data_IF_241172160410
#
_entry.id   IF_241172160410
#
_cell.length_a   1.000
_cell.length_b   1.000
_cell.length_c   1.000
_cell.angle_alpha   90.00
_cell.angle_beta   90.00
_cell.angle_gamma   90.00
#
_symmetry.space_group_name_H-M   'P 1'
#
loop_
_entity.id
_entity.type
_entity.pdbx_description
1 polymer ?
#
# COMPACT_ATOMS: atom_id res chain seq x y z
N UNK A 1 -17.72 0.34 -19.11
CA UNK A 1 -16.73 0.05 -17.68
C UNK A 1 -17.11 0.05 -16.43
N UNK A 2 -17.60 1.19 -16.10
CA UNK A 2 -18.96 1.26 -15.23
C UNK A 2 -20.19 0.49 -15.21
N UNK A 3 -20.67 -0.52 -16.02
CA UNK A 3 -21.25 -1.22 -16.40
C UNK A 3 -20.87 -2.51 -15.77
N UNK A 4 -19.56 -2.86 -16.41
CA UNK A 4 -19.18 -4.48 -15.66
C UNK A 4 -18.89 -4.17 -14.24
N UNK A 5 -18.17 -2.93 -13.91
CA UNK A 5 -17.95 -2.75 -12.43
C UNK A 5 -18.93 -2.84 -11.22
N UNK A 6 -20.11 -2.19 -11.59
CA UNK A 6 -21.67 -2.33 -10.81
C UNK A 6 -22.09 -3.94 -11.14
N UNK A 7 -21.77 -4.29 -12.17
CA UNK A 7 -22.51 -5.84 -11.69
C UNK A 7 -21.87 -6.75 -11.82
N UNK A 8 -19.84 -6.70 -11.55
CA UNK A 8 -19.11 -7.30 -10.96
C UNK A 8 -19.44 -6.90 -9.55
N UNK A 9 -19.30 -6.18 -8.46
CA UNK A 9 -19.43 -5.73 -7.26
C UNK A 9 -20.60 -6.14 -6.59
N UNK A 10 -21.55 -6.05 -7.37
CA UNK A 10 -23.04 -6.79 -6.74
C UNK A 10 -23.10 -8.32 -6.65
N UNK A 11 -22.26 -9.03 -7.62
CA UNK A 11 -21.69 -10.85 -7.80
C UNK A 11 -20.73 -10.96 -6.56
N UNK A 12 -19.62 -10.37 -6.08
CA UNK A 12 -18.05 -10.75 -5.89
C UNK A 12 -18.30 -10.46 -4.49
N UNK A 13 -19.03 -9.40 -4.31
CA UNK A 13 -18.94 -8.89 -2.43
C UNK A 13 -20.51 -9.12 -2.34
N UNK A 14 -20.59 -10.66 -1.66
CA UNK A 14 -21.76 -10.84 -0.51
C UNK A 14 -23.23 -9.84 -0.25
N UNK A 15 -22.46 -9.15 -0.03
CA UNK A 15 -23.31 -7.94 0.84
C UNK A 15 -23.87 -6.80 -0.19
N UNK A 16 -23.34 -6.47 -1.19
CA UNK A 16 -23.98 -5.29 -1.75
C UNK A 16 -24.91 -5.65 -2.55
N UNK A 17 -26.32 -5.85 -2.29
CA UNK A 17 -27.33 -5.82 -2.67
C UNK A 17 -27.66 -3.99 -3.96
N UNK A 18 -27.44 -3.74 -5.19
CA UNK A 18 -27.74 -2.81 -6.06
C UNK A 18 -29.09 -3.47 -6.54
N UNK A 19 -29.96 -2.49 -6.58
CA UNK A 19 -31.34 -2.67 -7.13
C UNK A 19 -31.04 -2.15 -8.28
N UNK A 20 -30.89 -0.98 -8.82
CA UNK A 20 -30.41 -0.62 -9.76
C UNK A 20 -28.96 0.64 -10.20
N UNK A 21 -28.50 1.37 -10.68
CA UNK A 21 -27.99 2.23 -11.23
C UNK A 21 -28.23 3.14 -12.24
N UNK A 22 -28.04 4.48 -12.25
CA UNK A 22 -28.54 5.68 -13.17
C UNK A 22 -27.07 6.35 -13.52
N UNK A 23 -26.42 6.46 -14.95
CA UNK A 23 -25.24 6.94 -15.16
C UNK A 23 -26.37 8.40 -15.34
N UNK A 24 -25.34 9.30 -15.04
CA UNK A 24 -25.58 10.70 -15.28
C UNK A 24 -24.56 11.82 -16.49
N UNK A 25 -23.32 11.28 -15.65
CA UNK A 25 -22.27 12.26 -16.95
C UNK A 25 -20.74 11.87 -16.70
N UNK A 26 -20.13 12.39 -17.77
CA UNK A 26 -18.81 11.88 -17.50
C UNK A 26 -17.76 13.33 -18.07
N UNK A 27 -16.91 13.46 -17.52
CA UNK A 27 -15.84 14.80 -18.19
C UNK A 27 -14.31 13.74 -17.96
N UNK A 28 -13.61 14.36 -19.16
CA UNK A 28 -12.36 14.10 -19.03
C UNK A 28 -11.77 15.16 -18.07
N UNK A 29 -10.94 14.79 -17.26
CA UNK A 29 -10.18 15.60 -16.02
C UNK A 29 -8.80 16.01 -16.73
N UNK A 30 -8.48 14.97 -16.94
CA UNK A 30 -7.13 14.37 -17.13
C UNK A 30 -6.79 13.87 -18.54
N UNK A 31 -5.51 13.56 -19.17
CA UNK A 31 -5.19 12.63 -20.04
C UNK A 31 -4.10 13.08 -21.01
N UNK A 32 -3.76 12.28 -21.68
CA UNK A 32 -2.48 12.32 -22.74
C UNK A 32 -3.39 11.71 -23.71
N UNK A 33 -2.08 10.91 -24.85
CA UNK A 33 -2.65 10.59 -26.01
C UNK A 33 -2.77 9.01 -25.93
N UNK A 34 -2.65 8.60 -24.40
CA UNK A 34 -2.73 7.28 -24.59
C UNK A 34 -3.18 6.32 -22.96
N UNK A 35 -3.32 7.51 -22.12
CA UNK A 35 -3.89 7.58 -20.89
C UNK A 35 -5.32 8.35 -20.63
N UNK A 36 -6.26 8.00 -19.67
CA UNK A 36 -7.55 9.35 -19.89
C UNK A 36 -7.64 9.30 -17.94
N UNK A 37 -7.82 10.40 -17.43
CA UNK A 37 -8.92 10.40 -16.36
C UNK A 37 -9.89 10.46 -16.56
N UNK A 38 -11.09 9.94 -16.25
CA UNK A 38 -12.30 10.10 -17.09
C UNK A 38 -13.45 10.12 -15.25
N UNK A 39 -13.61 11.43 -14.94
CA UNK A 39 -14.72 11.56 -14.04
C UNK A 39 -15.79 11.19 -14.40
N UNK A 40 -16.93 10.36 -13.33
CA UNK A 40 -17.98 10.00 -14.29
C UNK A 40 -19.22 9.94 -12.89
N UNK A 41 -20.06 10.65 -13.32
CA UNK A 41 -21.28 10.40 -12.08
C UNK A 41 -22.49 9.91 -12.31
N UNK A 42 -22.77 8.81 -11.02
CA UNK A 42 -23.97 8.14 -11.43
C UNK A 42 -24.46 8.02 -10.28
N UNK A 43 -25.60 7.06 -9.80
CA UNK A 43 -26.30 6.98 -8.89
C UNK A 43 -26.72 5.42 -8.31
N UNK A 44 -26.62 5.31 -7.37
CA UNK A 44 -27.00 3.97 -6.71
C UNK A 44 -28.34 3.80 -5.99
N UNK A 45 -29.26 2.49 -6.61
CA UNK A 45 -29.87 2.47 -5.46
C UNK A 45 -30.07 1.16 -4.54
N UNK A 46 -29.78 1.05 -3.79
CA UNK A 46 -29.48 0.31 -2.78
C UNK A 46 -30.82 -0.70 -3.05
N UNK A 47 -31.24 -2.22 -2.95
CA UNK A 47 -32.02 -2.83 -2.53
C UNK A 47 -32.78 -2.63 -1.44
N UNK A 48 -32.24 -2.95 -0.36
CA UNK A 48 -32.50 -2.06 1.16
C UNK A 48 -32.12 -0.93 1.74
N UNK A 49 -32.50 -0.31 2.86
CA UNK A 49 -32.42 0.55 2.85
C UNK A 49 -30.96 0.77 4.13
N UNK A 50 -31.37 -0.84 4.50
CA UNK A 50 -30.15 -1.36 5.37
C UNK A 50 -28.89 -1.99 5.12
N UNK A 51 -28.41 -1.81 3.37
CA UNK A 51 -27.57 -2.06 3.17
C UNK A 51 -26.69 -1.39 2.56
N UNK A 52 -27.08 0.18 2.92
CA UNK A 52 -26.29 1.03 3.11
C UNK A 52 -25.04 1.23 3.50
N UNK A 53 -24.43 0.68 4.64
CA UNK A 53 -23.65 0.18 5.42
C UNK A 53 -22.27 -0.28 4.29
N UNK A 54 -22.46 -1.15 3.51
CA UNK A 54 -21.94 -1.45 2.13
C UNK A 54 -21.52 -0.85 1.45
N UNK A 55 -22.04 0.40 0.89
CA UNK A 55 -22.62 1.39 -0.23
C UNK A 55 -21.79 2.79 0.24
N UNK A 56 -21.57 3.04 1.45
CA UNK A 56 -21.08 4.06 2.36
C UNK A 56 -19.73 4.57 1.17
N UNK A 57 -18.68 3.23 1.37
CA UNK A 57 -17.38 4.21 0.71
C UNK A 57 -17.66 4.31 -1.07
N UNK A 58 -19.01 4.08 -1.76
CA UNK A 58 -19.30 4.22 -2.84
C UNK A 58 -19.81 5.98 -3.23
N UNK A 59 -20.23 6.03 -1.99
CA UNK A 59 -20.41 7.91 -2.34
C UNK A 59 -21.94 8.04 -1.21
N UNK A 60 -22.01 9.48 -1.84
CA UNK A 60 -22.97 10.44 -0.60
C UNK A 60 -24.83 9.29 -0.47
N UNK A 61 -25.11 9.14 0.41
CA UNK A 61 -26.43 8.43 0.39
C UNK A 61 -27.46 10.10 0.88
N UNK A 62 -28.25 10.39 -0.54
CA UNK A 62 -29.19 11.32 -0.62
C UNK A 62 -30.69 11.13 0.55
N UNK A 63 -31.18 12.41 0.64
CA UNK A 63 -32.48 12.42 0.89
C UNK A 63 -33.41 12.06 -0.12
N UNK A 64 -33.48 11.50 -1.43
CA UNK A 64 -34.09 10.87 -2.28
C UNK A 64 -33.84 9.59 -2.13
N UNK A 65 -32.99 8.82 -1.16
CA UNK A 65 -33.14 7.55 -1.18
C UNK A 65 -31.57 7.14 -1.67
N UNK A 66 -30.85 7.72 -2.71
CA UNK A 66 -30.21 7.23 -3.47
C UNK A 66 -28.58 7.17 -2.94
N UNK A 67 -27.52 6.82 -3.75
CA UNK A 67 -25.98 6.82 -3.36
C UNK A 67 -25.66 7.77 -4.76
N UNK A 68 -25.25 8.91 -4.43
CA UNK A 68 -24.40 10.05 -5.18
C UNK A 68 -23.18 9.46 -5.75
N UNK A 69 -22.68 8.41 -6.39
CA UNK A 69 -21.15 8.70 -6.65
C UNK A 69 -20.58 9.49 -8.07
N UNK A 70 -19.52 9.92 -7.29
CA UNK A 70 -18.58 10.85 -8.52
C UNK A 70 -16.67 9.79 -8.60
N UNK A 71 -16.55 9.17 -9.54
CA UNK A 71 -15.44 8.24 -9.40
C UNK A 71 -15.02 8.52 -10.68
N UNK A 72 -13.58 8.93 -10.58
CA UNK A 72 -12.65 8.60 -11.74
C UNK A 72 -11.79 7.60 -12.45
N UNK A 73 -12.32 7.05 -13.46
CA UNK A 73 -11.93 6.25 -14.27
C UNK A 73 -10.90 6.16 -15.04
N UNK A 74 -9.70 5.44 -14.65
CA UNK A 74 -8.23 5.97 -15.42
C UNK A 74 -8.27 4.70 -16.43
N UNK A 75 -8.34 5.16 -17.41
CA UNK A 75 -8.26 3.95 -18.57
C UNK A 75 -6.90 4.30 -19.41
N UNK A 76 -6.46 3.52 -19.85
CA UNK A 76 -5.58 3.49 -21.20
C UNK A 76 -6.08 2.98 -22.54
N UNK A 77 -5.65 3.30 -23.69
CA UNK A 77 -6.26 2.90 -24.97
C UNK A 77 -4.70 1.96 -25.51
N UNK A 78 -5.17 0.88 -25.58
CA UNK A 78 -4.57 -0.15 -26.14
C UNK A 78 -4.53 -0.10 -28.06
N UNK A 79 -5.89 0.12 -28.51
CA UNK A 79 -5.41 0.32 -29.90
C UNK A 79 -6.81 0.16 -30.16
N UNK A 80 -6.39 1.72 -31.14
CA UNK A 80 -7.85 1.95 -32.37
C UNK A 80 -8.97 2.70 -31.34
N UNK A 81 -10.24 2.32 -31.19
CA UNK A 81 -11.05 2.11 -29.96
C UNK A 81 -11.23 1.19 -29.13
N UNK A 82 -9.76 0.67 -28.11
CA UNK A 82 -10.05 -0.14 -27.61
C UNK A 82 -9.21 0.38 -26.09
N UNK A 83 -9.86 0.76 -24.83
CA UNK A 83 -9.48 0.65 -23.94
C UNK A 83 -9.57 0.28 -22.76
N UNK A 84 -7.99 0.12 -21.83
CA UNK A 84 -8.11 -0.67 -20.90
C UNK A 84 -8.59 -0.27 -19.24
N UNK A 85 -9.20 -0.78 -18.55
CA UNK A 85 -9.45 0.41 -17.46
C UNK A 85 -8.25 -0.22 -16.45
N UNK A 86 -7.74 1.00 -16.33
CA UNK A 86 -6.40 0.66 -15.06
C UNK A 86 -6.56 0.80 -13.77
N UNK A 87 -7.42 1.68 -13.40
CA UNK A 87 -8.07 2.08 -11.56
C UNK A 87 -9.21 3.24 -11.95
N UNK A 88 -9.46 2.84 -10.45
CA UNK A 88 -10.70 3.89 -10.12
C UNK A 88 -10.40 4.07 -8.79
N UNK A 89 -10.40 5.83 -8.40
CA UNK A 89 -10.25 6.38 -7.48
C UNK A 89 -11.82 7.02 -7.45
N UNK A 90 -11.86 7.95 -6.11
CA UNK A 90 -12.63 8.85 -5.47
C UNK A 90 -12.29 10.19 -6.84
N UNK A 91 -13.36 11.01 -7.25
CA UNK A 91 -12.71 12.73 -7.89
C UNK A 91 -12.36 12.99 -7.23
N UNK A 92 -12.76 13.40 -5.88
CA UNK A 92 -12.33 14.20 -5.14
C UNK A 92 -10.79 13.98 -4.65
N UNK A 93 -10.75 12.82 -4.05
CA UNK A 93 -9.18 13.04 -4.41
C UNK A 93 -8.15 13.55 -5.23
N UNK A 94 -8.85 12.38 -6.68
CA UNK A 94 -8.00 12.76 -8.06
C UNK A 94 -7.67 14.54 -8.04
N UNK A 95 -9.10 15.07 -7.98
CA UNK A 95 -9.16 16.69 -8.07
C UNK A 95 -8.51 17.32 -7.02
N UNK A 96 -8.12 16.88 -5.76
CA UNK A 96 -7.24 17.19 -4.56
C UNK A 96 -5.83 16.95 -5.07
N UNK A 97 -5.15 15.95 -5.24
CA UNK A 97 -4.20 15.85 -6.03
C UNK A 97 -3.36 16.91 -7.42
N UNK A 98 -4.52 16.99 -8.15
CA UNK A 98 -4.45 17.84 -9.05
C UNK A 98 -4.12 18.89 -8.77
N UNK A 99 -4.65 19.85 -7.92
CA UNK A 99 -4.58 20.66 -6.80
C UNK A 99 -2.94 21.25 -6.20
N UNK A 100 -2.48 20.18 -5.91
CA UNK A 100 -1.39 20.28 -5.02
C UNK A 100 -0.54 20.42 -5.59
N UNK A 101 -0.38 20.75 -6.76
CA UNK A 101 0.99 20.69 -7.54
C UNK A 101 0.66 21.11 -9.36
N UNK A 102 0.63 22.37 -9.49
CA UNK A 102 0.26 23.56 -10.59
C UNK A 102 1.19 22.89 -11.77
N UNK A 103 2.38 22.45 -11.13
CA UNK A 103 3.10 21.56 -12.52
C UNK A 103 3.19 19.93 -12.71
N UNK A 104 2.40 19.22 -11.67
CA UNK A 104 2.82 17.32 -11.73
C UNK A 104 1.52 17.54 -12.93
N UNK A 105 1.98 17.10 -13.85
CA UNK A 105 1.14 16.11 -14.75
C UNK A 105 0.37 14.44 -13.72
N UNK A 106 -0.34 14.65 -13.67
CA UNK A 106 -1.21 14.05 -12.91
C UNK A 106 -1.04 12.08 -13.20
N UNK A 107 -1.68 12.41 -15.01
CA UNK A 107 -1.51 11.18 -15.42
C UNK A 107 0.08 10.57 -15.61
N UNK A 108 1.06 11.46 -15.20
CA UNK A 108 2.89 10.63 -15.01
C UNK A 108 2.79 10.57 -13.70
N UNK A 109 2.03 11.03 -12.85
CA UNK A 109 2.32 10.58 -11.61
C UNK A 109 1.07 8.89 -11.25
N UNK A 110 0.06 8.83 -11.57
CA UNK A 110 -0.92 7.80 -12.00
C UNK A 110 -0.28 6.53 -12.87
N UNK A 111 0.40 6.83 -13.88
CA UNK A 111 1.08 5.90 -14.77
C UNK A 111 2.19 5.30 -14.15
N UNK A 112 2.76 6.43 -13.29
CA UNK A 112 4.45 5.42 -12.54
C UNK A 112 3.96 5.27 -11.69
N UNK A 113 3.35 5.65 -10.34
CA UNK A 113 2.58 4.86 -9.42
C UNK A 113 1.59 3.02 -9.81
N UNK A 114 1.20 3.05 -10.71
CA UNK A 114 0.32 1.86 -11.29
C UNK A 114 1.17 1.35 -12.05
N UNK A 115 2.09 1.63 -13.14
CA UNK A 115 3.36 1.08 -13.80
C UNK A 115 4.07 -0.42 -13.81
N UNK A 116 4.12 -0.18 -12.42
CA UNK A 116 4.58 -1.49 -11.98
C UNK A 116 3.88 -2.47 -10.42
N UNK A 117 3.72 -3.32 -11.24
CA UNK A 117 2.16 -4.09 -10.16
C UNK A 117 2.47 -5.62 -10.25
N UNK A 118 1.47 -6.15 -9.39
CA UNK A 118 1.58 -7.75 -9.20
C UNK A 118 0.03 -8.15 -9.78
N UNK A 119 -0.03 -9.17 -9.83
CA UNK A 119 -1.04 -9.86 -9.71
C UNK A 119 -1.03 -11.30 -9.15
N UNK A 120 -2.17 -12.16 -8.44
CA UNK A 120 -2.14 -13.27 -8.21
C UNK A 120 -2.95 -13.86 -8.81
N UNK A 121 -2.97 -14.96 -10.13
CA UNK A 121 -3.82 -15.89 -10.46
C UNK A 121 -3.92 -17.42 -10.45
N UNK A 122 -4.64 -17.84 -10.04
CA UNK A 122 -4.57 -19.69 -10.15
C UNK A 122 -3.48 -20.55 -9.08
N UNK A 123 -3.37 -19.51 -8.15
CA UNK A 123 -2.18 -19.96 -7.17
C UNK A 123 -0.66 -19.15 -7.34
N UNK A 124 -0.82 -18.63 -8.41
CA UNK A 124 0.26 -17.48 -9.01
C UNK A 124 0.90 -16.68 -8.92
N UNK A 125 1.90 -15.74 -8.75
CA UNK A 125 1.97 -14.31 -8.91
C UNK A 125 2.23 -13.64 -9.86
N UNK A 126 2.48 -13.13 -10.60
CA UNK A 126 2.85 -12.54 -11.72
C UNK A 126 2.61 -10.78 -11.94
N UNK A 127 4.34 -10.17 -12.21
CA UNK A 127 4.14 -8.91 -11.98
C UNK A 127 4.04 -8.53 -13.25
N UNK A 128 4.02 -7.13 -13.54
CA UNK A 128 3.96 -6.23 -14.14
C UNK A 128 5.12 -4.81 -14.33
N UNK A 129 5.11 -4.12 -15.50
CA UNK A 129 6.02 -3.32 -15.56
C UNK A 129 5.77 -1.82 -16.74
N UNK A 130 4.75 -2.55 -17.29
CA UNK A 130 3.91 -1.83 -18.49
C UNK A 130 1.66 -1.62 -18.19
N UNK A 131 1.90 -1.46 -16.47
CA UNK A 131 0.77 -1.15 -16.72
C UNK A 131 -0.48 -2.35 -17.06
N UNK A 132 0.09 -3.44 -16.23
CA UNK A 132 -0.67 -4.71 -17.01
C UNK A 132 -0.57 -5.47 -18.56
N UNK A 133 -0.01 -4.57 -19.31
CA UNK A 133 -0.04 -5.31 -20.61
C UNK A 133 0.93 -6.53 -21.01
N UNK A 134 2.03 -6.95 -20.14
CA UNK A 134 2.58 -7.93 -20.23
C UNK A 134 3.01 -8.19 -18.68
N UNK A 135 2.71 -9.93 -18.18
CA UNK A 135 2.38 -9.99 -17.14
C UNK A 135 3.35 -11.18 -17.22
N UNK A 136 4.49 -11.16 -16.05
CA UNK A 136 5.77 -12.07 -16.09
C UNK A 136 5.29 -13.02 -14.51
N UNK A 137 5.35 -14.05 -15.16
CA UNK A 137 5.24 -15.40 -13.83
C UNK A 137 6.67 -15.44 -13.10
N UNK A 138 6.37 -14.98 -11.88
CA UNK A 138 7.80 -14.60 -10.39
C UNK A 138 7.80 -16.46 -10.33
N UNK A 139 7.56 -17.27 -10.48
CA UNK A 139 7.41 -18.93 -10.56
C UNK A 139 7.34 -19.07 -9.07
N UNK A 140 6.70 -17.77 -8.25
CA UNK A 140 5.96 -17.87 -6.58
C UNK A 140 4.79 -18.83 -7.12
N UNK A 141 4.30 -19.42 -6.18
CA UNK A 141 3.13 -19.70 -5.73
C UNK A 141 2.30 -18.65 -4.56
N UNK A 142 1.23 -18.47 -4.62
CA UNK A 142 1.01 -17.62 -3.34
C UNK A 142 1.17 -18.25 -2.35
N UNK A 143 0.07 -19.60 -2.15
CA UNK A 143 0.44 -20.21 -1.13
C UNK A 143 1.47 -20.84 -0.47
N UNK A 144 2.58 -21.23 -1.63
CA UNK A 144 3.84 -21.34 -0.64
C UNK A 144 5.05 -20.08 -0.45
N UNK A 145 4.26 -18.91 -0.83
CA UNK A 145 5.06 -17.31 -0.42
C UNK A 145 4.33 -17.16 0.76
N UNK A 146 2.85 -16.93 0.65
CA UNK A 146 2.36 -16.61 2.49
C UNK A 146 2.64 -17.87 3.77
N UNK A 147 2.73 -18.89 2.96
CA UNK A 147 3.06 -20.28 4.48
C UNK A 147 1.93 -20.20 5.02
N UNK A 148 2.20 -20.28 6.45
CA UNK A 148 1.64 -20.36 7.44
C UNK A 148 0.66 -19.45 7.88
N UNK A 149 1.47 -17.86 7.63
CA UNK A 149 0.99 -16.59 7.75
C UNK A 149 -0.43 -16.63 7.52
N UNK A 150 -1.08 -17.31 6.37
CA UNK A 150 -2.42 -17.49 5.88
C UNK A 150 -3.50 -18.03 7.39
N UNK A 151 -2.58 -18.62 8.13
CA UNK A 151 -3.93 -19.66 9.01
C UNK A 151 -4.13 -18.46 10.17
N UNK A 152 -3.75 -17.68 10.46
CA UNK A 152 -2.88 -16.55 11.82
C UNK A 152 -4.86 -15.54 11.61
N UNK A 153 -5.83 -15.24 10.44
CA UNK A 153 -6.74 -14.20 10.13
C UNK A 153 -7.39 -14.79 9.37
N UNK A 154 -7.54 -15.77 8.88
CA UNK A 154 -8.33 -16.22 7.58
C UNK A 154 -9.49 -17.44 8.07
N UNK A 155 -10.64 -17.02 8.18
CA UNK A 155 -11.91 -17.62 8.58
C UNK A 155 -11.80 -18.66 7.17
N UNK A 156 -12.17 -19.93 7.36
CA UNK A 156 -11.88 -20.89 6.18
C UNK A 156 -13.28 -20.83 6.13
N UNK A 157 -14.21 -20.31 6.31
CA UNK A 157 -15.54 -20.44 6.33
C UNK A 157 -15.91 -19.25 5.26
N UNK A 158 -15.12 -18.19 4.59
CA UNK A 158 -15.54 -17.78 3.69
C UNK A 158 -15.36 -18.62 2.32
N UNK A 159 -16.99 -18.19 1.88
CA UNK A 159 -17.23 -18.91 0.43
C UNK A 159 -16.34 -18.49 -0.36
N UNK A 160 -15.88 -19.60 -1.75
CA UNK A 160 -14.78 -19.80 -2.80
C UNK A 160 -14.90 -18.17 -3.68
N UNK A 161 -14.53 -17.19 -3.48
CA UNK A 161 -14.81 -16.03 -4.47
C UNK A 161 -14.69 -14.82 -3.59
N UNK A 162 -14.96 -15.08 -2.24
CA UNK A 162 -15.24 -13.68 -1.20
C UNK A 162 -14.20 -12.84 -0.87
N UNK A 163 -12.84 -13.64 -1.36
CA UNK A 163 -11.21 -12.97 -0.95
C UNK A 163 -10.69 -12.81 -2.39
N UNK A 164 -10.16 -11.61 -2.78
CA UNK A 164 -9.01 -11.59 -3.69
C UNK A 164 -7.86 -11.69 -3.06
N UNK A 165 -6.97 -12.92 -2.80
CA UNK A 165 -5.81 -13.14 -2.20
C UNK A 165 -4.59 -11.72 -2.50
N UNK A 166 -4.31 -11.04 -1.48
CA UNK A 166 -3.25 -9.89 -1.65
C UNK A 166 -2.28 -10.82 -0.97
N UNK A 167 -0.76 -9.93 -1.24
CA UNK A 167 0.24 -10.06 -0.84
C UNK A 167 0.83 -9.22 0.51
N UNK A 168 1.19 -9.96 1.54
CA UNK A 168 1.64 -9.00 2.80
C UNK A 168 2.18 -7.63 2.34
N UNK A 169 1.92 -6.65 2.72
CA UNK A 169 2.16 -5.27 2.58
C UNK A 169 3.73 -5.30 3.24
N UNK A 170 4.55 -4.81 2.22
CA UNK A 170 5.87 -4.52 2.52
C UNK A 170 6.95 -6.08 2.36
N UNK A 171 6.20 -7.05 1.77
CA UNK A 171 6.70 -8.55 1.65
C UNK A 171 7.26 -8.43 0.41
N UNK A 172 6.94 -7.15 -0.80
CA UNK A 172 7.82 -6.80 -1.59
C UNK A 172 8.21 -5.78 -2.40
N UNK A 173 8.71 -5.21 -3.42
CA UNK A 173 9.51 -4.19 -3.66
C UNK A 173 8.87 -4.36 -5.76
N UNK A 174 8.40 -3.65 -6.38
CA UNK A 174 8.34 -3.95 -7.58
C UNK A 174 8.44 -2.14 -8.36
N UNK A 175 9.54 -2.21 -8.74
CA UNK A 175 10.42 -1.10 -9.95
C UNK A 175 10.79 -1.58 -11.23
N UNK A 176 10.90 -0.86 -12.07
CA UNK A 176 11.17 -1.13 -13.35
C UNK A 176 12.96 -1.72 -13.27
N UNK A 177 13.44 -0.92 -12.67
CA UNK A 177 14.80 -1.49 -12.00
C UNK A 177 15.35 -2.70 -11.07
N UNK A 178 13.96 -3.14 -10.56
CA UNK A 178 14.60 -4.10 -9.95
C UNK A 178 13.31 -4.48 -8.39
N UNK A 179 13.43 -6.15 -8.42
CA UNK A 179 12.01 -6.37 -7.72
C UNK A 179 12.32 -7.20 -6.99
N UNK A 180 11.69 -7.83 -5.77
CA UNK A 180 11.95 -8.28 -4.80
C UNK A 180 10.80 -8.96 -4.07
N UNK A 181 10.58 -10.27 -3.69
CA UNK A 181 9.93 -10.31 -2.68
C UNK A 181 10.30 -11.64 -1.88
N UNK A 182 9.78 -10.68 -0.47
CA UNK A 182 10.52 -11.58 0.28
C UNK A 182 9.16 -12.55 1.47
N UNK A 183 9.88 -13.93 1.10
CA UNK A 183 8.61 -14.71 2.42
C UNK A 183 8.84 -14.58 3.78
N UNK A 184 7.90 -14.96 4.87
CA UNK A 184 8.64 -15.02 5.92
C UNK A 184 8.86 -15.80 6.65
N UNK A 185 9.60 -16.69 5.65
CA UNK A 185 10.90 -17.93 6.01
C UNK A 185 11.88 -16.89 5.49
N UNK A 186 12.42 -15.79 5.27
CA UNK A 186 13.29 -15.01 5.21
C UNK A 186 14.04 -15.57 3.55
N UNK A 187 13.54 -16.10 2.42
CA UNK A 187 13.99 -16.63 1.39
C UNK A 187 13.42 -15.81 0.36
N UNK A 188 13.94 -14.97 -0.06
CA UNK A 188 13.78 -13.88 -1.13
C UNK A 188 14.14 -14.12 -2.56
N UNK A 189 13.12 -13.70 -3.53
CA UNK A 189 13.79 -13.63 -5.01
C UNK A 189 13.99 -12.06 -5.75
N UNK A 190 14.94 -12.34 -6.41
CA UNK A 190 15.34 -10.75 -6.84
C UNK A 190 15.29 -11.19 -8.50
N UNK A 191 15.16 -10.29 -8.76
CA UNK A 191 15.13 -9.41 -10.16
C UNK A 191 15.73 -7.91 -10.18
N UNK A 192 16.34 -7.89 -11.71
CA UNK A 192 16.74 -6.61 -11.83
C UNK A 192 17.25 -6.77 -13.78
N UNK A 193 16.17 -7.37 -14.10
CA UNK A 193 15.80 -7.19 -15.38
C UNK A 193 14.73 -7.84 -15.98
N UNK A 194 13.42 -6.96 -15.00
CA UNK A 194 11.72 -6.91 -15.07
C UNK A 194 11.50 -8.42 -15.18
N UNK A 195 11.63 -9.26 -14.38
CA UNK A 195 11.07 -10.14 -14.02
C UNK A 195 11.81 -11.72 -15.29
N UNK A 196 12.81 -11.52 -16.28
CA UNK A 196 13.91 -11.76 -17.29
C UNK A 196 14.13 -13.16 -16.29
N UNK A 197 14.96 -13.17 -15.10
CA UNK A 197 15.52 -13.79 -14.68
C UNK A 197 15.45 -13.36 -13.12
N UNK A 198 15.84 -14.77 -12.26
CA UNK A 198 15.14 -14.12 -10.73
C UNK A 198 15.82 -14.88 -9.60
N UNK A 199 16.82 -14.31 -9.30
CA UNK A 199 18.16 -15.18 -8.31
C UNK A 199 17.35 -15.15 -6.81
N UNK A 200 18.07 -16.26 -6.71
CA UNK A 200 17.39 -16.82 -4.79
C UNK A 200 18.12 -15.90 -4.01
N UNK A 201 17.63 -15.84 -2.98
CA UNK A 201 18.59 -14.89 -2.05
C UNK A 201 18.54 -15.44 -0.21
N UNK A 202 18.97 -15.34 0.57
CA UNK A 202 18.34 -15.39 1.96
C UNK A 202 18.77 -14.39 2.57
N UNK A 203 17.86 -14.05 2.89
CA UNK A 203 17.78 -12.76 3.80
C UNK A 203 18.06 -13.19 5.68
N UNK A 204 17.06 -14.23 5.90
CA UNK A 204 17.75 -14.59 7.56
C UNK A 204 18.38 -15.88 7.20
N UNK A 205 18.49 -16.32 8.52
CA UNK A 205 18.98 -17.40 9.33
C UNK A 205 17.72 -18.34 8.59
N UNK A 206 18.00 -19.49 8.22
CA UNK A 206 16.86 -20.38 8.52
C UNK A 206 16.62 -21.27 9.44
N UNK A 207 14.81 -20.79 9.97
CA UNK A 207 14.58 -21.30 11.42
C UNK A 207 13.90 -20.04 12.14
N UNK A 208 13.76 -18.84 11.75
CA UNK A 208 13.23 -17.65 12.69
C UNK A 208 11.49 -18.37 12.00
N UNK A 209 11.00 -19.26 13.53
CA UNK A 209 10.04 -19.59 13.65
C UNK A 209 8.87 -18.52 13.83
N UNK A 210 7.58 -18.74 12.97
CA UNK A 210 6.50 -18.11 13.86
C UNK A 210 6.31 -16.60 12.98
N UNK A 211 6.92 -16.49 12.08
CA UNK A 211 7.23 -15.18 11.51
C UNK A 211 5.37 -14.86 10.94
N UNK A 212 5.24 -13.19 11.36
CA UNK A 212 4.27 -12.79 11.41
C UNK A 212 4.04 -11.83 10.10
N UNK A 213 5.12 -10.97 10.04
CA UNK A 213 5.12 -10.13 8.83
C UNK A 213 6.75 -10.01 7.92
N UNK A 214 7.06 -10.11 6.86
CA UNK A 214 8.47 -9.45 6.60
C UNK A 214 8.16 -8.40 5.64
N UNK A 215 9.30 -7.31 5.33
CA UNK A 215 9.46 -6.31 5.06
C UNK A 215 10.28 -6.00 4.20
N UNK A 216 10.68 -5.78 2.79
CA UNK A 216 11.57 -5.13 2.30
C UNK A 216 11.84 -4.20 1.06
N UNK A 217 12.93 -3.61 1.18
CA UNK A 217 12.88 -1.79 0.26
C UNK A 217 14.31 -2.07 0.20
N UNK A 218 14.82 -0.88 -1.21
CA UNK A 218 15.64 -0.19 -1.68
C UNK A 218 15.58 0.93 -1.64
N UNK A 219 16.56 1.75 -1.49
CA UNK A 219 16.89 3.19 -1.34
C UNK A 219 17.38 3.14 -2.95
N UNK A 220 17.06 4.47 -3.18
CA UNK A 220 17.24 5.46 -4.51
C UNK A 220 19.02 4.77 -5.39
N UNK A 221 19.74 4.41 -3.75
CA UNK A 221 21.19 4.22 -3.96
C UNK A 221 21.58 2.90 -3.87
N UNK A 222 20.56 1.89 -4.04
CA UNK A 222 20.54 0.84 -4.04
C UNK A 222 20.78 0.13 -3.18
N UNK A 223 20.86 0.68 -1.69
CA UNK A 223 20.78 0.23 -0.28
C UNK A 223 19.80 -0.51 0.39
N UNK A 224 20.22 -2.33 0.41
CA UNK A 224 19.00 -2.79 0.83
C UNK A 224 18.37 -2.66 2.45
N UNK A 225 17.01 -3.24 2.58
CA UNK A 225 16.79 -3.17 4.30
C UNK A 225 15.45 -4.27 4.14
N UNK A 226 15.93 -5.00 5.40
CA UNK A 226 14.38 -6.15 5.76
C UNK A 226 14.29 -6.10 6.85
N UNK A 227 13.33 -6.32 7.41
CA UNK A 227 12.56 -6.69 8.44
C UNK A 227 11.87 -7.88 8.62
N UNK A 228 12.35 -9.02 9.36
CA UNK A 228 11.55 -9.72 10.02
C UNK A 228 11.17 -10.07 11.28
N UNK A 229 10.07 -10.07 11.36
CA UNK A 229 8.81 -9.50 12.54
C UNK A 229 8.40 -11.33 12.88
N UNK A 230 8.56 -11.79 13.88
CA UNK A 230 8.63 -12.96 14.17
C UNK A 230 8.50 -13.57 15.64
N UNK A 231 7.82 -14.76 16.55
CA UNK A 231 7.87 -15.22 17.37
C UNK A 231 7.12 -14.12 18.34
N UNK A 232 5.84 -14.13 17.88
CA UNK A 232 5.05 -13.33 18.93
C UNK A 232 4.44 -13.83 20.25
N UNK A 233 4.56 -12.96 21.42
CA UNK A 233 4.14 -13.72 22.32
C UNK A 233 3.47 -12.34 23.48
N UNK A 234 2.40 -12.80 23.39
CA UNK A 234 1.22 -11.41 23.54
C UNK A 234 1.52 -10.48 22.64
N UNK A 235 1.84 -9.32 22.87
CA UNK A 235 1.89 -8.20 22.40
C UNK A 235 2.99 -7.32 21.76
N UNK A 236 4.20 -8.74 21.81
CA UNK A 236 5.87 -8.75 21.83
C UNK A 236 6.22 -9.30 20.70
N UNK A 237 7.18 -8.82 20.03
CA UNK A 237 7.46 -9.65 18.59
C UNK A 237 8.86 -9.25 18.71
N UNK A 238 10.12 -10.00 18.20
CA UNK A 238 11.48 -10.17 18.30
C UNK A 238 11.48 -9.48 16.50
N UNK A 239 11.75 -8.16 16.41
CA UNK A 239 11.79 -7.61 14.47
C UNK A 239 13.35 -7.65 14.60
N UNK A 240 13.89 -8.74 13.65
CA UNK A 240 15.49 -8.79 12.76
C UNK A 240 15.59 -7.82 12.10
N UNK A 241 16.54 -6.97 11.93
CA UNK A 241 17.02 -5.77 11.07
C UNK A 241 18.16 -6.57 10.31
N UNK A 242 17.73 -6.54 8.82
CA UNK A 242 18.73 -6.87 7.74
C UNK A 242 19.07 -5.97 7.09
N UNK A 243 20.41 -5.78 6.53
CA UNK A 243 20.70 -4.55 5.53
C UNK A 243 21.42 -5.46 4.19
N UNK A 244 21.53 -4.63 3.16
CA UNK A 244 22.77 -4.94 2.17
C UNK A 244 22.47 -3.94 1.54
N UNK A 245 24.53 -4.56 1.11
CA UNK A 245 25.11 -2.64 0.75
C UNK A 245 25.91 -3.08 -1.08
N UNK A 246 25.16 -4.01 -1.59
CA UNK A 246 25.53 -4.94 -2.77
C UNK A 246 23.57 -5.10 -3.64
N UNK A 247 22.98 -4.48 -3.25
CA UNK A 247 21.75 -4.81 -4.07
C UNK A 247 20.73 -5.17 -3.60
N UNK A 248 20.80 -6.39 -2.68
CA UNK A 248 20.22 -6.88 -2.37
C UNK A 248 20.33 -8.49 -1.94
N UNK A 249 21.77 -8.78 -2.92
CA UNK A 249 22.40 -10.02 -3.26
C UNK A 249 22.57 -10.98 -1.73
N UNK A 250 23.32 -10.13 -1.22
CA UNK A 250 23.65 -10.62 -0.14
C UNK A 250 23.37 -9.73 1.05
N UNK A 251 22.96 -10.31 2.34
CA UNK A 251 22.45 -9.58 3.80
C UNK A 251 23.00 -10.04 4.82
N UNK A 252 22.98 -8.63 5.59
CA UNK A 252 23.95 -8.75 6.79
C UNK A 252 22.99 -8.50 7.95
N UNK A 253 22.87 -9.58 8.88
CA UNK A 253 21.76 -9.24 10.32
C UNK A 253 22.83 -7.74 11.48
N UNK A 254 22.04 -7.30 11.32
CA UNK A 254 22.70 -5.88 12.26
C UNK A 254 21.89 -6.06 13.79
N UNK A 255 21.15 -6.94 13.76
CA UNK A 255 20.22 -7.04 15.11
C UNK A 255 18.57 -6.79 15.48
N UNK A 256 18.07 -6.75 16.49
CA UNK A 256 16.66 -6.50 17.23
C UNK A 256 16.17 -5.13 17.26
N UNK A 257 15.43 -4.92 17.01
CA UNK A 257 14.40 -3.41 16.94
C UNK A 257 14.34 -4.07 18.48
N UNK A 258 14.69 -3.29 19.33
CA UNK A 258 15.03 -3.08 21.19
C UNK A 258 13.58 -2.20 21.52
N UNK A 259 12.44 -3.12 21.94
CA UNK A 259 11.41 -1.76 22.92
C UNK A 259 11.57 -1.80 23.99
N UNK A 260 11.75 -0.30 24.39
CA UNK A 260 11.94 -0.43 26.17
C UNK A 260 10.77 -0.13 26.64
N UNK A 261 9.26 -0.43 26.03
CA UNK A 261 8.15 -0.90 26.60
C UNK A 261 7.65 -2.01 26.40
N UNK A 262 8.37 -2.80 25.72
CA UNK A 262 8.20 -4.67 25.39
C UNK A 262 6.25 -4.76 24.70
N UNK A 263 6.19 -3.88 24.18
CA UNK A 263 4.48 -3.89 23.45
C UNK A 263 4.21 -3.71 22.25
N UNK A 264 5.74 -3.45 21.58
CA UNK A 264 5.25 -3.15 20.15
C UNK A 264 5.45 -3.92 18.80
N UNK A 265 4.32 -3.98 17.76
CA UNK A 265 4.34 -4.40 16.74
C UNK A 265 4.71 -3.82 15.70
N UNK A 266 5.85 -4.22 15.08
CA UNK A 266 6.47 -3.43 13.60
C UNK A 266 5.21 -3.37 12.54
N UNK A 267 4.96 -2.46 11.98
CA UNK A 267 3.98 -1.96 10.74
C UNK A 267 4.95 -1.73 9.29
N UNK A 268 5.99 -1.86 9.44
CA UNK A 268 6.76 -1.35 8.05
C UNK A 268 8.32 -0.78 9.10
N UNK A 269 9.26 -0.48 7.85
CA UNK A 269 10.60 -0.51 8.04
C UNK A 269 10.82 0.36 6.33
N UNK A 270 11.53 1.67 6.55
CA UNK A 270 12.11 2.72 5.38
C UNK A 270 13.41 2.70 5.95
N UNK A 271 14.30 3.07 4.43
CA UNK A 271 15.35 3.68 4.80
C UNK A 271 15.19 4.78 3.88
N UNK A 272 15.97 6.23 3.79
CA UNK A 272 16.25 7.27 3.16
C UNK A 272 17.38 7.22 2.90
N UNK A 273 18.70 6.97 3.27
CA UNK A 273 19.60 6.23 3.18
C UNK A 273 20.38 4.96 3.86
N UNK A 274 21.66 4.78 3.41
CA UNK A 274 22.71 3.99 4.21
C UNK A 274 22.57 4.04 5.30
N UNK A 275 22.34 4.99 6.25
CA UNK A 275 22.47 5.19 8.09
C UNK A 275 20.93 5.65 8.18
N UNK A 276 20.48 6.83 7.63
CA UNK A 276 19.08 7.01 7.99
C UNK A 276 18.05 6.35 7.77
N UNK A 277 17.56 5.25 8.65
CA UNK A 277 16.07 4.51 8.72
C UNK A 277 15.18 4.90 9.81
N UNK A 278 14.00 4.18 9.79
CA UNK A 278 12.47 4.03 10.21
C UNK A 278 11.99 3.30 10.02
N UNK A 279 11.07 2.64 11.80
CA UNK A 279 10.68 1.38 11.76
C UNK A 279 9.53 2.03 12.65
N UNK A 280 7.87 2.19 11.69
CA UNK A 280 6.73 2.23 11.80
C UNK A 280 6.81 1.02 13.05
N UNK A 281 6.02 1.41 14.11
CA UNK A 281 5.28 -0.02 15.11
C UNK A 281 3.90 0.73 15.50
N UNK A 282 3.07 -0.22 15.75
CA UNK A 282 1.89 0.73 16.95
C UNK A 282 1.84 1.03 17.73
N UNK A 283 2.89 1.62 18.48
CA UNK A 283 3.40 2.23 19.57
C UNK A 283 4.36 3.42 19.09
N UNK A 284 4.28 3.45 17.57
CA UNK A 284 5.07 4.95 17.01
C UNK A 284 6.12 4.59 15.97
N UNK A 285 6.96 5.62 15.89
CA UNK A 285 7.81 5.63 14.88
C UNK A 285 9.35 5.87 15.57
N UNK A 286 10.16 4.70 15.37
CA UNK A 286 11.81 4.46 15.43
C UNK A 286 12.40 5.68 14.50
N UNK A 287 13.60 5.56 14.49
CA UNK A 287 14.82 6.36 13.81
C UNK A 287 16.37 5.89 14.29
N UNK A 288 16.62 5.08 12.82
CA UNK A 288 18.26 5.09 13.37
C UNK A 288 18.94 6.40 12.01
N UNK A 289 19.91 6.37 12.81
CA UNK A 289 21.57 7.90 12.27
C UNK A 289 22.39 7.17 11.72
N UNK A 290 22.61 5.33 12.23
CA UNK A 290 23.68 4.69 12.26
C UNK A 290 23.49 3.12 11.33
N UNK A 291 22.40 3.57 10.44
CA UNK A 291 22.26 2.35 9.68
C UNK A 291 21.52 1.19 10.16
N UNK A 292 20.94 1.51 11.23
CA UNK A 292 19.95 0.30 11.94
C UNK A 292 20.55 -0.24 13.50
N UNK A 293 21.84 0.38 13.61
CA UNK A 293 22.80 -0.22 14.82
C UNK A 293 22.01 0.11 16.28
N UNK A 294 21.61 1.40 16.38
CA UNK A 294 20.84 2.29 17.40
C UNK A 294 19.36 3.04 16.59
N UNK A 295 18.87 2.43 17.57
CA UNK A 295 17.82 3.64 17.37
C UNK A 295 17.08 4.58 18.34
N UNK A 296 16.37 5.16 17.42
CA UNK A 296 15.36 6.26 18.81
C UNK A 296 14.26 6.61 18.67
N UNK A 297 13.40 6.96 19.45
CA UNK A 297 11.57 7.44 19.49
C UNK A 297 12.09 8.46 18.37
N UNK A 298 10.85 8.78 17.44
CA UNK A 298 11.05 9.93 17.00
C UNK A 298 9.39 10.85 17.33
N UNK A 299 9.54 11.73 18.03
CA UNK A 299 8.78 12.62 18.43
C UNK A 299 8.11 13.78 17.43
N UNK A 300 6.92 13.40 16.52
CA UNK A 300 6.82 14.59 15.56
C UNK A 300 5.33 15.94 16.05
N UNK A 301 5.71 16.98 15.75
CA UNK A 301 4.90 17.99 16.41
C UNK A 301 2.87 18.44 15.78
N UNK A 302 2.74 17.02 16.45
CA UNK A 302 1.33 17.57 15.67
C UNK A 302 0.78 18.48 16.75
N UNK A 303 -0.19 19.24 15.45
CA UNK A 303 -0.93 20.43 16.27
C UNK A 303 -1.84 19.72 17.59
N UNK A 304 -1.62 20.33 19.14
CA UNK A 304 -2.06 20.35 19.87
C UNK A 304 -3.85 20.12 19.86
N UNK A 305 -4.65 20.44 18.74
CA UNK A 305 -6.07 20.30 18.47
C UNK A 305 -6.53 18.84 17.93
N UNK A 306 -5.28 18.60 17.07
CA UNK A 306 -5.10 17.31 16.66
C UNK A 306 -4.52 15.79 17.31
N UNK A 307 -3.64 16.12 18.28
CA UNK A 307 -2.94 15.07 18.58
C UNK A 307 -4.11 14.36 19.57
N UNK A 308 -5.33 14.92 19.72
CA UNK A 308 -6.30 13.44 20.62
C UNK A 308 -6.73 12.56 19.50
N UNK A 309 -6.44 12.47 17.93
CA UNK A 309 -6.80 12.01 16.88
C UNK A 309 -5.79 10.94 16.17
N UNK A 310 -4.84 11.79 16.15
CA UNK A 310 -3.45 11.47 15.51
C UNK A 310 -2.51 10.65 16.24
N UNK A 311 -1.88 9.44 16.55
CA UNK A 311 -1.28 8.43 17.42
C UNK A 311 -0.38 7.37 16.88
N UNK A 312 -0.92 7.25 15.66
CA UNK A 312 -0.03 5.81 14.68
C UNK A 312 0.86 6.58 13.29
N UNK A 313 1.68 6.71 13.85
CA UNK A 313 2.88 6.77 12.10
C UNK A 313 2.85 5.67 11.55
N UNK A 314 2.35 5.59 9.94
CA UNK A 314 2.88 4.80 9.13
C UNK A 314 4.52 5.11 9.17
N UNK A 315 4.86 4.00 8.15
CA UNK A 315 6.72 3.85 8.08
C UNK A 315 6.78 5.11 6.77
N UNK A 316 7.44 6.07 7.03
CA UNK A 316 7.68 7.45 5.70
C UNK A 316 8.04 6.71 4.64
N UNK A 317 7.88 7.61 3.44
CA UNK A 317 8.25 7.53 2.32
C UNK A 317 9.03 8.56 1.70
N UNK A 318 10.15 8.27 1.03
CA UNK A 318 11.15 8.71 0.54
C UNK A 318 11.56 9.08 -0.77
N UNK A 319 12.00 10.14 -1.31
CA UNK A 319 12.40 10.41 -2.64
C UNK A 319 12.99 11.48 -2.85
N UNK A 320 14.18 11.77 -3.47
CA UNK A 320 15.33 12.52 -3.93
C UNK A 320 15.70 13.56 -2.37
N UNK A 321 15.64 12.29 -1.35
CA UNK A 321 15.90 13.11 -0.16
C UNK A 321 14.77 14.05 0.76
N UNK A 322 13.60 13.91 0.32
CA UNK A 322 12.68 14.37 0.74
C UNK A 322 11.58 13.59 1.40
N UNK A 323 10.95 13.71 2.62
CA UNK A 323 9.87 12.14 3.06
C UNK A 323 8.64 12.61 3.35
N UNK A 324 8.09 11.73 3.39
CA UNK A 324 6.66 11.92 3.89
C UNK A 324 6.43 10.99 4.09
N UNK A 325 5.29 11.64 5.93
CA UNK A 325 5.31 10.82 6.78
C UNK A 325 3.73 10.87 7.14
N UNK A 326 3.49 10.05 6.88
CA UNK A 326 1.56 10.05 7.59
C UNK A 326 1.33 9.46 9.41
N UNK A 327 0.34 10.20 9.84
CA UNK A 327 0.19 9.69 11.18
C UNK A 327 -1.37 9.52 11.34
N UNK A 328 -1.63 8.33 11.24
CA UNK A 328 -3.28 7.81 11.51
C UNK A 328 -3.40 7.72 13.13
N UNK A 329 -4.88 7.11 12.84
CA UNK A 329 -6.27 6.97 13.92
C UNK A 329 -5.68 5.92 14.58
N UNK A 330 -4.75 5.11 14.66
CA UNK A 330 -4.92 3.82 14.92
C UNK A 330 -6.33 2.70 14.22
N UNK A 331 -6.25 1.58 15.43
CA UNK A 331 -7.74 0.68 14.98
C UNK A 331 -8.95 1.14 15.14
N UNK A 332 -9.12 2.18 16.18
CA UNK A 332 -10.63 2.86 16.91
C UNK A 332 -10.65 4.16 16.33
N UNK A 333 -10.04 4.40 15.63
CA UNK A 333 -10.66 6.23 14.91
C UNK A 333 -10.91 6.14 13.87
N UNK A 334 -12.18 6.99 14.65
CA UNK A 334 -13.77 7.59 13.63
C UNK A 334 -13.41 9.22 13.03
N UNK A 335 -12.47 9.71 13.38
CA UNK A 335 -11.99 11.24 13.18
C UNK A 335 -12.03 11.85 11.21
N UNK A 336 -12.96 12.32 11.08
CA UNK A 336 -13.11 12.66 9.54
C UNK A 336 -13.59 11.21 9.08
N UNK A 337 -13.04 11.43 7.51
CA UNK A 337 -13.55 10.25 6.24
C UNK A 337 -13.35 8.86 6.90
N UNK A 338 -14.05 8.29 7.98
CA UNK A 338 -14.34 7.58 8.33
C UNK A 338 -13.08 6.41 8.76
N UNK A 339 -11.50 7.01 9.77
CA UNK A 339 -10.61 6.50 9.85
C UNK A 339 -9.13 6.63 8.48
N UNK A 340 -9.75 7.06 7.15
CA UNK A 340 -8.94 7.37 6.12
C UNK A 340 -8.49 8.97 6.07
N UNK A 341 -8.48 9.75 7.26
CA UNK A 341 -7.66 10.65 7.61
C UNK A 341 -6.44 10.60 8.31
N UNK A 342 -5.83 11.51 7.62
CA UNK A 342 -4.56 11.24 7.92
C UNK A 342 -3.69 12.48 8.74
N UNK A 343 -2.50 12.93 9.50
CA UNK A 343 -1.78 14.28 9.73
C UNK A 343 -0.85 14.26 8.91
N UNK A 344 -0.51 14.59 7.59
CA UNK A 344 0.49 15.15 7.19
C UNK A 344 1.99 15.80 7.55
N UNK A 345 3.20 15.29 7.71
CA UNK A 345 3.97 15.66 7.35
C UNK A 345 5.19 15.36 6.35
N UNK A 346 6.23 16.56 6.30
CA UNK A 346 7.27 16.68 4.95
C UNK A 346 8.52 16.53 5.94
N UNK A 347 9.66 16.21 5.04
CA UNK A 347 10.87 16.28 5.42
C UNK A 347 11.94 16.58 4.31
N UNK A 348 12.86 17.84 4.22
CA UNK A 348 13.85 17.71 3.40
C UNK A 348 15.05 17.72 3.45
N UNK A 349 14.78 16.44 4.69
CA UNK A 349 16.27 16.48 5.23
C UNK A 349 16.55 15.02 5.43
N UNK A 350 16.34 14.45 4.63
CA UNK A 350 16.15 12.62 4.53
C UNK A 350 15.10 12.30 6.21
N UNK A 351 14.31 12.91 6.66
CA UNK A 351 13.41 12.53 8.26
C UNK A 351 14.06 12.87 9.14
N UNK A 352 15.25 14.23 9.26
CA UNK A 352 16.03 14.21 10.34
C UNK A 352 14.97 14.94 11.10
N UNK A 353 14.15 15.76 10.13
CA UNK A 353 13.05 16.79 11.01
C UNK A 353 11.87 16.86 10.24
N UNK A 354 11.00 17.01 10.66
CA UNK A 354 9.41 16.71 10.28
C UNK A 354 8.79 18.16 10.20
N UNK A 355 7.71 18.58 9.46
CA UNK A 355 7.39 19.81 9.45
C UNK A 355 5.49 19.77 9.38
N UNK A 356 4.86 19.71 9.59
CA UNK A 356 3.02 19.65 9.51
C UNK A 356 2.91 20.30 8.28
N UNK A 357 2.44 19.29 7.40
CA UNK A 357 2.13 20.19 6.15
C UNK A 357 0.03 19.77 5.87
N UNK A 358 -0.50 19.56 6.78
CA UNK A 358 -2.06 19.59 7.05
C UNK A 358 -2.54 18.21 7.36
N UNK A 359 -3.79 18.11 7.03
CA UNK A 359 -4.44 16.63 6.96
C UNK A 359 -4.65 16.45 5.76
N UNK A 360 -4.47 14.90 5.25
CA UNK A 360 -4.89 14.07 3.98
C UNK A 360 -5.30 13.24 4.13
N UNK A 361 -6.38 12.47 3.06
CA UNK A 361 -6.98 11.66 2.99
C UNK A 361 -6.87 10.15 1.91
N UNK A 362 -6.62 9.26 2.70
CA UNK A 362 -6.21 7.98 1.72
C UNK A 362 -6.93 7.23 1.58
#
# INVERSE_FOLDING_TARGET
YLNKYVNNASYEEENINIASYKYKNSQLIAGDNEVFAVATIFEVEPKNPRDIGDLVNWGIYGDDGLIHCNWTFIIRKIDGNKYKLIDIKDTKEVIKELQLDNNTNLMEVVAEANKCSYKIENDKIYVTYDLGEQWVDTSLTYSGFVGDIVDNGRNPQLPEGSYMPELPKGSYYITPEKTAFISPSGDMILSEDKGLTWDKVKVGPAGIVGVRASFVGFTEDGFGYALLCGDRVMSWETASIFTSNDGGHNWNYIGVLEDEGGSSLSTGISFSTDKIGFISTNAGLERTVDGGKTWSRVEVDIPVDLKVYYDTPLVPAFKDGKGELLVGQGSDGDYGAAGSQFARFVSEDNGLTWTYSGEVIK
#
